data_IF_660903738328
#
_entry.id   IF_660903738328
#
_cell.length_a   1.000
_cell.length_b   1.000
_cell.length_c   1.000
_cell.angle_alpha   90.00
_cell.angle_beta   90.00
_cell.angle_gamma   90.00
#
_symmetry.space_group_name_H-M   'P 1'
#
loop_
_entity.id
_entity.type
_entity.pdbx_description
1 polymer ?
#
# COMPACT_ATOMS: atom_id res chain seq x y z
N UNK A 1 23.55 1.91 -18.70
CA UNK A 1 22.59 0.62 -17.65
C UNK A 1 22.25 1.36 -16.76
N UNK A 2 22.92 2.34 -15.88
CA UNK A 2 22.52 2.37 -14.10
C UNK A 2 21.92 3.46 -14.75
N UNK A 3 22.15 4.55 -15.38
CA UNK A 3 20.94 5.67 -16.54
C UNK A 3 19.60 5.51 -15.96
N UNK A 4 19.01 4.29 -16.36
CA UNK A 4 18.01 3.71 -16.50
C UNK A 4 17.30 3.36 -15.08
N UNK A 5 17.85 2.89 -14.32
CA UNK A 5 17.71 2.62 -12.53
C UNK A 5 17.58 3.81 -12.09
N UNK A 6 18.40 4.78 -12.03
CA UNK A 6 18.46 6.13 -11.28
C UNK A 6 17.06 6.92 -11.66
N UNK A 7 16.48 6.92 -12.63
CA UNK A 7 14.95 7.18 -13.08
C UNK A 7 14.01 6.94 -11.88
N UNK A 8 14.14 5.96 -11.37
CA UNK A 8 13.58 5.51 -9.96
C UNK A 8 13.71 5.64 -8.91
N UNK A 9 14.87 6.63 -8.63
CA UNK A 9 15.16 6.99 -7.52
C UNK A 9 14.96 8.91 -7.24
N UNK A 10 14.40 9.29 -6.75
CA UNK A 10 14.00 10.66 -6.39
C UNK A 10 14.64 11.55 -6.09
N UNK A 11 15.44 10.87 -5.12
CA UNK A 11 15.90 12.02 -3.84
C UNK A 11 17.56 11.08 -3.99
N UNK A 12 18.26 11.28 -4.34
CA UNK A 12 19.88 10.82 -4.50
C UNK A 12 20.94 10.90 -3.28
N UNK A 13 20.43 12.50 -2.81
CA UNK A 13 21.58 13.13 -1.99
C UNK A 13 20.87 12.39 -0.16
N UNK A 14 19.98 11.74 -0.09
CA UNK A 14 20.11 11.23 1.11
C UNK A 14 21.04 9.87 1.39
N UNK A 15 21.51 9.71 2.34
CA UNK A 15 22.21 8.73 3.41
C UNK A 15 21.50 7.77 3.13
N UNK A 16 22.35 6.48 1.84
CA UNK A 16 21.85 4.79 1.93
C UNK A 16 23.05 4.30 1.52
N UNK A 17 22.97 3.14 1.99
CA UNK A 17 23.66 2.12 2.06
C UNK A 17 23.81 1.08 0.35
N UNK A 18 24.46 1.03 -0.06
CA UNK A 18 24.38 -0.04 -1.72
C UNK A 18 25.20 -0.92 -1.75
N UNK A 19 24.80 -1.63 -1.79
CA UNK A 19 25.22 -3.56 -2.37
C UNK A 19 25.65 -3.35 -3.74
N UNK A 20 26.82 -3.61 -4.12
CA UNK A 20 27.33 -4.16 -5.57
C UNK A 20 27.67 -5.18 -5.66
N UNK A 21 27.09 -6.36 -6.08
CA UNK A 21 26.74 -7.69 -6.07
C UNK A 21 26.79 -8.53 -6.98
N UNK A 22 28.63 -8.63 -7.18
CA UNK A 22 28.95 -8.92 -8.46
C UNK A 22 29.51 -7.74 -9.12
N UNK A 23 30.74 -7.21 -8.72
CA UNK A 23 31.16 -6.12 -9.36
C UNK A 23 31.71 -5.90 -10.16
N UNK A 24 32.38 -7.19 -10.57
CA UNK A 24 33.35 -7.57 -11.78
C UNK A 24 34.18 -7.06 -11.67
N UNK A 25 34.84 -5.45 -11.55
CA UNK A 25 35.86 -4.77 -11.60
C UNK A 25 35.52 -3.35 -10.85
N UNK A 26 34.51 -3.53 -10.38
CA UNK A 26 34.21 -1.56 -9.21
C UNK A 26 33.80 -0.41 -9.44
N UNK A 27 33.50 -1.06 -10.91
CA UNK A 27 33.52 0.42 -12.01
C UNK A 27 31.84 0.84 -11.30
N UNK A 28 30.56 -0.14 -11.69
CA UNK A 28 29.44 0.26 -10.89
C UNK A 28 29.46 0.57 -9.67
N UNK A 29 30.09 0.16 -8.60
CA UNK A 29 30.69 0.80 -7.33
C UNK A 29 30.93 2.35 -7.57
N UNK A 30 31.98 2.57 -8.67
CA UNK A 30 32.39 4.15 -8.53
C UNK A 30 31.44 4.99 -9.18
N UNK A 31 30.53 4.69 -10.38
CA UNK A 31 29.69 4.98 -10.93
C UNK A 31 28.35 5.18 -9.86
N UNK A 32 27.76 4.64 -8.83
CA UNK A 32 27.14 4.77 -7.44
C UNK A 32 28.11 5.95 -6.34
N UNK A 33 29.28 5.67 -6.17
CA UNK A 33 29.93 6.99 -5.59
C UNK A 33 29.68 8.22 -6.26
N UNK A 34 29.89 8.41 -7.59
CA UNK A 34 29.26 9.56 -8.12
C UNK A 34 28.31 10.36 -8.22
N UNK A 35 26.90 9.37 -8.29
CA UNK A 35 25.17 9.62 -8.59
C UNK A 35 25.19 9.48 -7.03
N UNK A 36 25.45 9.22 -5.93
CA UNK A 36 25.03 8.87 -4.28
C UNK A 36 26.09 9.32 -3.71
N UNK A 37 26.14 11.17 -3.29
CA UNK A 37 27.36 11.38 -2.59
C UNK A 37 27.24 11.27 -1.14
N UNK A 38 26.29 10.81 -0.85
CA UNK A 38 26.03 10.13 0.92
C UNK A 38 26.28 8.61 1.06
N UNK A 39 26.03 7.99 0.33
CA UNK A 39 26.17 6.64 -0.16
C UNK A 39 27.45 5.55 0.83
N UNK A 40 26.96 4.72 1.63
CA UNK A 40 28.45 3.85 1.58
C UNK A 40 28.25 2.46 0.86
N UNK A 41 29.05 2.01 0.37
CA UNK A 41 29.20 0.78 -1.07
C UNK A 41 29.90 -0.21 -0.12
N UNK A 42 29.36 -1.10 -0.42
CA UNK A 42 29.76 -2.49 -0.47
C UNK A 42 30.32 -3.33 -1.58
N UNK A 43 31.06 -3.18 -2.12
CA UNK A 43 30.93 -4.15 -3.37
C UNK A 43 31.44 -5.43 -3.10
N UNK A 44 31.20 -6.43 -3.71
CA UNK A 44 31.06 -7.79 -3.60
C UNK A 44 31.62 -8.86 -4.86
N UNK A 45 33.30 -9.22 -4.74
CA UNK A 45 33.79 -10.18 -5.68
C UNK A 45 34.21 -11.07 -5.45
N UNK A 46 34.27 -12.09 -6.14
CA UNK A 46 35.18 -13.85 -5.47
C UNK A 46 35.84 -13.84 -6.90
N UNK A 47 36.00 -13.38 -8.06
CA UNK A 47 36.82 -14.04 -8.69
C UNK A 47 38.03 -13.13 -9.23
N UNK A 48 39.17 -14.34 -9.11
CA UNK A 48 40.73 -13.93 -8.58
C UNK A 48 40.94 -12.97 -9.72
N UNK A 49 40.44 -13.61 -11.27
CA UNK A 49 41.17 -12.67 -12.22
C UNK A 49 40.52 -11.34 -11.87
N UNK A 50 39.70 -10.50 -11.31
CA UNK A 50 39.19 -9.54 -11.36
C UNK A 50 39.70 -8.43 -9.85
N UNK A 51 40.04 -9.32 -8.73
CA UNK A 51 40.01 -8.66 -7.37
C UNK A 51 41.07 -7.75 -7.26
N UNK A 52 42.12 -7.97 -8.41
CA UNK A 52 43.38 -7.01 -8.28
C UNK A 52 42.53 -6.09 -9.07
N UNK A 53 41.90 -5.53 -10.08
CA UNK A 53 41.55 -4.76 -10.74
C UNK A 53 40.46 -3.96 -10.03
N UNK A 54 39.55 -4.77 -9.22
CA UNK A 54 38.73 -4.10 -8.15
C UNK A 54 39.50 -3.11 -6.90
N UNK A 55 40.38 -3.87 -6.83
CA UNK A 55 41.29 -2.96 -5.87
C UNK A 55 42.51 -1.57 -6.12
N UNK A 56 42.81 -2.07 -7.40
CA UNK A 56 42.92 -0.42 -7.95
C UNK A 56 41.96 0.30 -8.27
N UNK A 57 41.02 0.30 -8.55
CA UNK A 57 40.03 1.04 -9.28
C UNK A 57 39.63 1.78 -8.05
N UNK A 58 39.11 1.17 -7.02
CA UNK A 58 38.36 1.77 -5.84
C UNK A 58 39.81 2.70 -4.95
N UNK A 59 40.87 2.77 -5.39
CA UNK A 59 42.04 2.94 -4.26
C UNK A 59 41.64 4.63 -3.84
N UNK A 60 41.14 5.28 -4.71
CA UNK A 60 40.53 6.47 -4.41
C UNK A 60 39.44 7.19 -3.77
N UNK A 61 38.66 5.74 -3.96
CA UNK A 61 37.63 6.10 -3.22
C UNK A 61 36.98 5.30 -1.82
N UNK A 62 37.99 5.00 -1.13
CA UNK A 62 38.08 4.04 0.09
C UNK A 62 37.02 4.70 1.01
N UNK A 63 37.32 6.02 1.30
CA UNK A 63 36.25 6.64 2.17
C UNK A 63 34.67 6.21 2.01
N UNK A 64 34.31 5.59 1.31
CA UNK A 64 32.73 5.50 0.75
C UNK A 64 32.16 3.68 0.33
N UNK A 65 33.44 3.49 -0.50
CA UNK A 65 33.69 1.68 -1.14
C UNK A 65 33.92 0.88 -0.67
N UNK A 66 33.68 -0.27 0.25
CA UNK A 66 34.15 -1.11 0.62
C UNK A 66 34.40 -2.43 -0.09
N UNK A 67 35.88 -2.87 -0.60
CA UNK A 67 35.55 -4.11 -1.12
C UNK A 67 35.78 -5.21 -0.07
N UNK A 68 34.34 -6.69 -0.63
CA UNK A 68 34.59 -7.54 0.42
C UNK A 68 34.99 -9.24 -0.58
N UNK A 69 35.66 -9.37 -0.19
CA UNK A 69 36.31 -10.62 -1.15
C UNK A 69 35.41 -12.25 -0.47
N UNK A 70 34.92 -12.73 -1.71
CA UNK A 70 34.01 -14.05 -1.59
C UNK A 70 33.10 -13.62 -2.54
N UNK A 71 31.78 -14.93 -2.77
CA UNK A 71 31.18 -15.29 -3.44
C UNK A 71 29.91 -14.91 -2.31
N UNK A 72 28.78 -14.66 -2.92
CA UNK A 72 27.35 -14.49 -2.16
C UNK A 72 26.59 -15.45 -2.03
N UNK A 73 26.21 -16.09 -0.93
CA UNK A 73 25.24 -17.24 -1.21
C UNK A 73 24.46 -17.36 -0.16
N UNK A 74 23.43 -18.16 0.08
CA UNK A 74 22.48 -18.48 1.42
C UNK A 74 23.22 -19.59 2.30
N UNK A 75 24.24 -19.38 2.42
CA UNK A 75 25.36 -19.68 3.53
C UNK A 75 26.75 -19.38 3.45
N UNK A 76 27.37 -19.06 4.50
CA UNK A 76 28.66 -18.91 5.43
C UNK A 76 29.62 -19.98 5.08
N UNK A 77 30.85 -19.82 4.29
CA UNK A 77 31.62 -20.93 3.92
C UNK A 77 32.61 -21.18 2.89
N UNK A 78 32.92 -22.17 2.03
CA UNK A 78 33.40 -22.34 0.99
C UNK A 78 32.70 -23.09 -0.08
N UNK A 79 32.82 -22.18 -1.13
CA UNK A 79 31.75 -22.65 -2.55
C UNK A 79 33.14 -22.98 -3.46
N UNK A 80 32.65 -24.36 -4.45
CA UNK A 80 32.99 -24.12 -5.52
C UNK A 80 32.66 -22.99 -6.42
N UNK A 81 33.77 -22.53 -7.47
CA UNK A 81 33.52 -21.18 -8.35
C UNK A 81 34.26 -21.44 -9.49
N UNK A 82 33.55 -20.76 -10.71
CA UNK A 82 34.14 -21.59 -12.18
C UNK A 82 34.10 -19.87 -13.10
N UNK A 83 35.46 -19.55 -12.65
CA UNK A 83 36.16 -18.28 -13.26
C UNK A 83 35.89 -18.66 -14.70
N UNK A 84 35.85 -17.94 -15.79
CA UNK A 84 35.91 -17.78 -16.98
C UNK A 84 37.60 -17.55 -16.70
N UNK A 85 38.09 -18.53 -18.09
CA UNK A 85 39.56 -18.47 -18.49
C UNK A 85 39.18 -17.72 -19.76
N UNK A 86 39.66 -16.62 -19.60
CA UNK A 86 40.04 -15.32 -20.52
C UNK A 86 40.73 -15.73 -21.58
N UNK A 87 41.68 -16.80 -21.54
CA UNK A 87 42.54 -16.93 -23.22
C UNK A 87 42.03 -17.51 -23.61
N UNK A 88 41.42 -18.71 -23.37
CA UNK A 88 39.98 -19.96 -24.04
C UNK A 88 38.69 -19.62 -24.29
N UNK A 89 38.14 -19.20 -23.65
CA UNK A 89 36.91 -18.76 -24.14
C UNK A 89 36.72 -17.85 -25.11
N UNK A 90 35.84 -18.32 -26.48
CA UNK A 90 35.87 -17.56 -27.30
C UNK A 90 34.36 -16.57 -27.26
N UNK A 91 34.50 -15.31 -27.35
CA UNK A 91 33.72 -14.16 -26.88
C UNK A 91 34.13 -13.17 -27.67
N UNK A 92 33.80 -12.22 -28.01
CA UNK A 92 33.61 -10.22 -28.57
C UNK A 92 34.27 -9.95 -27.33
N UNK A 93 34.02 -9.90 -26.40
CA UNK A 93 34.73 -9.07 -25.58
C UNK A 93 36.03 -9.10 -24.84
N UNK A 94 36.75 -8.32 -25.48
CA UNK A 94 38.33 -8.11 -25.60
C UNK A 94 38.93 -8.04 -24.40
N UNK A 95 38.56 -8.35 -23.19
CA UNK A 95 38.85 -8.87 -21.78
C UNK A 95 38.45 -10.49 -21.80
N UNK A 96 38.19 -10.97 -22.43
CA UNK A 96 37.95 -12.55 -22.29
C UNK A 96 36.46 -12.44 -21.54
N UNK A 97 35.59 -11.49 -21.24
CA UNK A 97 34.78 -11.86 -20.36
C UNK A 97 34.69 -12.61 -19.22
N UNK A 98 35.63 -11.81 -18.40
CA UNK A 98 35.53 -12.63 -17.08
C UNK A 98 34.36 -12.63 -16.03
N UNK A 99 33.01 -11.58 -16.61
CA UNK A 99 32.51 -11.20 -15.85
C UNK A 99 30.76 -12.26 -15.88
N UNK A 100 30.88 -13.22 -16.79
CA UNK A 100 30.67 -14.69 -17.26
C UNK A 100 30.92 -15.50 -16.28
N UNK A 101 31.72 -15.12 -15.35
CA UNK A 101 32.03 -16.89 -14.16
C UNK A 101 30.90 -16.80 -13.10
N UNK A 102 30.75 -17.82 -12.79
CA UNK A 102 29.64 -17.90 -12.03
C UNK A 102 30.17 -19.64 -10.84
N UNK A 103 28.86 -19.43 -9.90
CA UNK A 103 29.09 -20.57 -8.81
C UNK A 103 28.42 -21.92 -9.76
N UNK A 104 27.97 -21.65 -10.74
CA UNK A 104 27.26 -22.70 -11.94
C UNK A 104 27.79 -22.93 -12.64
N UNK A 105 27.96 -24.35 -13.35
CA UNK A 105 28.72 -25.15 -14.31
C UNK A 105 27.97 -24.48 -15.45
N UNK A 106 28.74 -23.85 -16.57
CA UNK A 106 28.02 -23.53 -18.14
C UNK A 106 27.26 -25.26 -18.62
N UNK A 107 26.28 -24.75 -18.72
CA UNK A 107 25.89 -26.04 -19.84
C UNK A 107 26.05 -25.71 -21.33
N UNK A 108 26.71 -24.90 -21.78
CA UNK A 108 27.22 -24.53 -23.58
C UNK A 108 26.26 -24.41 -24.03
N UNK A 109 25.08 -24.32 -23.71
CA UNK A 109 23.74 -23.98 -24.82
C UNK A 109 23.42 -22.31 -25.08
N UNK A 110 24.51 -21.65 -24.55
CA UNK A 110 24.27 -20.20 -24.84
C UNK A 110 25.04 -20.17 -26.39
N UNK A 111 24.98 -20.09 -27.67
CA UNK A 111 25.50 -19.98 -28.68
C UNK A 111 25.98 -18.53 -28.95
N UNK A 112 26.41 -17.42 -28.46
CA UNK A 112 26.58 -16.21 -28.58
C UNK A 112 28.25 -16.38 -28.35
N UNK A 113 28.57 -17.36 -27.25
CA UNK A 113 29.95 -17.29 -26.31
C UNK A 113 30.29 -18.85 -26.53
N UNK A 114 31.55 -19.27 -26.43
CA UNK A 114 31.58 -20.59 -25.77
C UNK A 114 32.96 -20.41 -24.51
N UNK A 115 32.14 -20.65 -23.75
CA UNK A 115 33.20 -20.70 -22.14
C UNK A 115 33.89 -21.38 -21.85
N UNK A 116 35.34 -21.21 -21.56
CA UNK A 116 35.65 -22.18 -20.94
C UNK A 116 36.44 -22.01 -19.10
N UNK A 117 35.89 -22.68 -18.65
CA UNK A 117 35.70 -22.03 -16.96
C UNK A 117 36.63 -22.56 -16.19
N UNK A 118 37.87 -22.24 -15.55
CA UNK A 118 38.65 -23.23 -14.65
C UNK A 118 37.41 -23.62 -13.37
N UNK A 119 38.22 -24.50 -12.17
CA UNK A 119 37.52 -24.67 -11.44
C UNK A 119 38.40 -24.18 -9.72
N UNK A 120 37.67 -23.60 -9.19
CA UNK A 120 38.46 -23.25 -7.94
C UNK A 120 37.45 -23.48 -6.58
N UNK A 121 38.27 -23.03 -5.53
CA UNK A 121 37.37 -22.86 -4.00
C UNK A 121 37.59 -21.40 -3.77
N UNK A 122 36.49 -20.80 -3.34
CA UNK A 122 36.89 -19.38 -2.88
C UNK A 122 35.46 -19.64 -1.33
N UNK A 123 35.78 -18.60 -0.68
CA UNK A 123 34.68 -18.49 0.11
C UNK A 123 33.55 -17.72 -0.18
N UNK A 124 32.20 -18.11 0.20
CA UNK A 124 31.45 -17.87 0.26
C UNK A 124 30.60 -17.00 1.94
N UNK A 125 29.71 -15.67 1.27
CA UNK A 125 29.21 -15.43 2.66
C UNK A 125 27.54 -15.51 2.60
N UNK A 126 27.22 -15.40 3.34
CA UNK A 126 25.33 -14.65 3.30
C UNK A 126 25.49 -13.18 3.35
N UNK A 127 24.83 -12.34 3.03
CA UNK A 127 24.62 -10.85 3.00
C UNK A 127 24.57 -10.33 4.08
N UNK A 128 23.73 -11.14 5.39
CA UNK A 128 23.00 -10.66 6.86
C UNK A 128 24.21 -11.20 7.43
N UNK A 129 25.24 -12.39 7.31
CA UNK A 129 26.70 -11.70 8.05
C UNK A 129 27.58 -11.26 7.91
N UNK A 130 27.49 -10.63 6.94
CA UNK A 130 28.30 -9.40 6.14
C UNK A 130 27.72 -8.14 6.97
N UNK A 131 26.42 -8.08 6.64
CA UNK A 131 25.49 -7.09 7.62
C UNK A 131 26.02 -6.75 8.99
N UNK A 132 26.00 -8.37 9.89
CA UNK A 132 26.18 -8.34 11.06
C UNK A 132 27.52 -7.89 11.33
N UNK A 133 28.99 -8.15 10.40
CA UNK A 133 30.12 -7.92 10.48
C UNK A 133 30.38 -6.71 10.74
N UNK A 134 30.16 -5.84 9.66
CA UNK A 134 30.26 -4.28 9.15
C UNK A 134 29.20 -2.98 9.90
N UNK A 135 28.49 -4.06 10.90
CA UNK A 135 27.63 -3.13 11.53
C UNK A 135 26.07 -2.37 10.66
N UNK A 136 25.96 -3.03 9.40
CA UNK A 136 25.32 -2.20 8.51
C UNK A 136 23.38 -2.65 8.92
N UNK A 137 22.91 -1.79 9.40
CA UNK A 137 21.97 -1.68 10.02
C UNK A 137 20.50 -2.05 8.95
N UNK A 138 20.87 -1.48 7.68
CA UNK A 138 20.06 -1.33 6.47
C UNK A 138 20.39 -1.31 5.30
N UNK A 139 20.12 -1.92 4.37
CA UNK A 139 20.80 -2.08 2.20
C UNK A 139 19.46 -1.42 2.13
N UNK A 140 19.70 0.10 1.03
CA UNK A 140 18.76 0.46 0.40
C UNK A 140 18.46 0.35 -0.98
N UNK A 141 19.85 -0.12 -1.80
CA UNK A 141 19.65 -0.75 -2.86
C UNK A 141 20.81 -1.85 -3.05
N UNK A 142 20.24 -3.07 -3.93
CA UNK A 142 20.78 -3.98 -4.63
C UNK A 142 21.15 -4.12 -5.95
N UNK A 143 22.25 -3.38 -6.07
CA UNK A 143 22.86 -3.74 -7.73
C UNK A 143 22.94 -5.14 -7.93
N UNK A 144 22.59 -6.42 -8.79
CA UNK A 144 23.77 -7.54 -8.64
C UNK A 144 23.61 -8.10 -9.97
N UNK A 145 24.47 -8.78 -10.20
CA UNK A 145 24.61 -9.75 -11.35
C UNK A 145 25.31 -10.92 -11.19
N UNK A 146 24.85 -11.91 -10.88
CA UNK A 146 25.51 -12.96 -10.21
C UNK A 146 26.18 -14.50 -11.01
N UNK A 147 25.30 -14.18 -12.22
CA UNK A 147 25.31 -15.33 -13.38
C UNK A 147 24.28 -16.54 -12.52
N UNK A 148 23.32 -16.26 -12.18
CA UNK A 148 22.57 -17.08 -12.05
C UNK A 148 22.06 -17.66 -10.35
N UNK A 149 22.87 -16.88 -9.54
CA UNK A 149 23.18 -16.96 -7.96
C UNK A 149 22.20 -15.93 -7.08
N UNK A 150 21.05 -15.30 -7.71
CA UNK A 150 20.62 -14.16 -7.79
C UNK A 150 19.58 -14.04 -6.43
N UNK A 151 19.04 -15.59 -6.42
CA UNK A 151 18.08 -16.17 -5.91
C UNK A 151 19.09 -16.54 -3.83
N UNK A 152 20.20 -16.91 -4.41
CA UNK A 152 21.19 -17.40 -3.40
C UNK A 152 21.47 -15.83 -2.50
N UNK A 153 21.78 -15.20 -3.13
CA UNK A 153 21.93 -13.73 -2.37
C UNK A 153 20.90 -13.08 -1.87
N UNK A 154 19.90 -13.39 -2.46
CA UNK A 154 18.37 -12.93 -1.33
C UNK A 154 18.00 -13.58 -0.52
N UNK A 155 17.94 -14.85 -0.32
CA UNK A 155 18.17 -15.70 -0.04
C UNK A 155 19.12 -15.14 1.88
N UNK A 156 20.09 -15.24 1.57
CA UNK A 156 21.26 -14.91 2.23
C UNK A 156 21.09 -13.82 3.14
N UNK A 157 20.19 -12.76 2.36
CA UNK A 157 20.08 -11.71 3.21
C UNK A 157 18.58 -11.60 4.40
N UNK A 158 18.23 -13.27 4.71
CA UNK A 158 17.23 -13.11 5.68
C UNK A 158 16.01 -12.31 5.81
N UNK A 159 15.91 -11.51 7.01
CA UNK A 159 14.71 -10.92 7.67
C UNK A 159 15.39 -9.52 6.74
N UNK A 160 16.89 -8.87 6.64
CA UNK A 160 17.38 -7.84 6.01
C UNK A 160 16.81 -7.81 4.66
N UNK A 161 16.56 -8.57 4.04
CA UNK A 161 15.67 -8.39 2.91
C UNK A 161 14.42 -6.88 2.84
N UNK A 162 14.00 -7.22 4.04
CA UNK A 162 12.93 -6.36 4.56
C UNK A 162 13.37 -4.98 4.42
N UNK A 163 14.42 -4.53 5.17
CA UNK A 163 15.17 -3.07 5.00
C UNK A 163 15.22 -2.68 3.32
N UNK A 164 15.47 -3.66 2.25
CA UNK A 164 15.85 -3.46 0.94
C UNK A 164 14.74 -2.39 0.38
N UNK A 165 14.95 -1.49 -0.66
CA UNK A 165 14.12 -0.21 -1.17
C UNK A 165 14.31 -0.83 -3.02
N UNK A 166 15.26 -0.68 -2.96
CA UNK A 166 15.27 -1.05 -4.66
C UNK A 166 16.34 -2.04 -5.18
N UNK A 167 16.17 -3.26 -5.97
CA UNK A 167 16.88 -4.34 -6.35
C UNK A 167 16.78 -4.02 -7.99
N UNK A 168 18.52 -3.87 -8.35
CA UNK A 168 18.37 -4.42 -9.74
C UNK A 168 19.14 -5.41 -9.51
N UNK A 169 19.04 -6.33 -10.86
CA UNK A 169 19.46 -7.79 -11.39
C UNK A 169 19.42 -7.93 -12.70
N UNK A 170 19.87 -8.74 -13.16
CA UNK A 170 20.03 -9.06 -14.61
C UNK A 170 19.09 -10.49 -14.32
N UNK A 171 18.44 -10.92 -15.11
CA UNK A 171 17.86 -12.18 -15.06
C UNK A 171 17.57 -12.89 -16.73
N UNK A 172 17.68 -14.23 -16.05
CA UNK A 172 17.86 -14.84 -17.41
C UNK A 172 16.26 -16.14 -17.55
N UNK A 173 16.23 -15.95 -18.96
CA UNK A 173 14.65 -16.99 -19.27
C UNK A 173 15.57 -18.21 -19.48
N UNK A 174 16.64 -18.30 -19.95
CA UNK A 174 17.16 -19.80 -20.54
C UNK A 174 18.28 -19.89 -19.47
N UNK A 175 18.62 -21.24 -19.55
CA UNK A 175 19.51 -21.92 -18.81
C UNK A 175 20.69 -22.04 -19.45
N UNK A 176 21.75 -20.84 -18.62
CA UNK A 176 22.87 -20.57 -19.40
C UNK A 176 24.20 -21.81 -18.79
N UNK A 177 24.11 -21.37 -17.11
CA UNK A 177 24.69 -22.40 -16.15
C UNK A 177 23.67 -23.64 -15.37
N UNK A 178 24.05 -24.61 -15.40
CA UNK A 178 23.15 -25.57 -14.88
C UNK A 178 23.35 -25.46 -13.63
N UNK A 179 21.79 -25.34 -13.29
CA UNK A 179 21.13 -24.88 -11.79
C UNK A 179 20.76 -23.58 -11.62
N UNK A 180 21.06 -23.03 -12.12
CA UNK A 180 20.90 -21.31 -12.33
C UNK A 180 19.51 -20.96 -11.79
N UNK A 181 18.84 -20.08 -11.34
CA UNK A 181 17.57 -19.61 -11.00
C UNK A 181 17.41 -18.89 -12.51
N UNK A 182 16.03 -19.28 -12.73
CA UNK A 182 15.61 -18.46 -14.18
C UNK A 182 14.59 -17.24 -13.74
N UNK A 183 13.90 -16.26 -14.79
CA UNK A 183 13.24 -15.19 -14.23
C UNK A 183 12.03 -15.58 -13.47
N UNK A 184 11.70 -16.52 -13.98
CA UNK A 184 9.81 -17.07 -12.69
C UNK A 184 10.36 -17.14 -11.60
N UNK A 185 11.32 -18.13 -11.26
CA UNK A 185 11.36 -18.51 -10.18
C UNK A 185 11.35 -16.64 -9.16
N UNK A 186 12.60 -16.25 -9.40
CA UNK A 186 13.39 -15.43 -8.78
C UNK A 186 12.18 -14.48 -8.97
N UNK A 187 11.42 -13.57 -9.89
CA UNK A 187 10.56 -13.03 -9.94
C UNK A 187 9.19 -12.76 -8.90
N UNK A 188 8.59 -14.97 -8.75
CA UNK A 188 7.76 -15.13 -8.15
C UNK A 188 8.54 -14.97 -6.53
N UNK A 189 9.53 -15.22 -6.11
CA UNK A 189 10.55 -14.97 -4.85
C UNK A 189 10.70 -13.34 -4.76
N UNK A 190 11.08 -12.70 -5.92
CA UNK A 190 10.73 -10.89 -5.01
C UNK A 190 9.55 -10.61 -5.32
N UNK A 191 8.57 -10.88 -5.77
CA UNK A 191 6.61 -10.20 -5.80
C UNK A 191 6.55 -10.61 -4.91
N UNK A 192 7.10 -12.06 -3.95
CA UNK A 192 6.22 -12.69 -2.28
C UNK A 192 6.86 -11.93 -1.30
N UNK A 193 8.14 -10.93 -1.40
CA UNK A 193 9.05 -10.35 -0.85
C UNK A 193 8.33 -8.58 -0.47
N UNK A 194 7.02 -8.47 -1.36
CA UNK A 194 6.75 -7.50 -1.02
C UNK A 194 7.57 -6.60 -2.23
N UNK A 195 7.89 -6.75 -3.17
CA UNK A 195 8.11 -6.15 -4.69
C UNK A 195 7.56 -5.68 -5.47
N UNK A 196 8.00 -4.78 -6.62
CA UNK A 196 7.08 -4.45 -7.49
C UNK A 196 8.18 -4.02 -8.84
N UNK A 197 7.82 -4.97 -9.66
CA UNK A 197 8.49 -5.15 -11.00
C UNK A 197 8.03 -3.95 -11.57
N UNK A 198 9.47 -2.70 -12.14
CA UNK A 198 8.86 -1.70 -12.54
C UNK A 198 9.17 -0.97 -14.06
N UNK A 199 9.91 -2.05 -14.35
CA UNK A 199 10.34 -1.54 -15.75
C UNK A 199 9.56 -3.24 -16.97
N UNK A 200 9.32 -2.65 -18.10
CA UNK A 200 9.07 -3.91 -19.22
C UNK A 200 9.44 -4.54 -19.77
N UNK A 201 9.64 -5.77 -19.41
CA UNK A 201 10.64 -6.97 -20.07
C UNK A 201 10.18 -7.55 -21.38
N UNK A 202 11.01 -7.90 -22.67
CA UNK A 202 10.99 -8.57 -23.81
C UNK A 202 10.53 -9.87 -23.62
N UNK A 203 11.08 -10.72 -22.72
CA UNK A 203 10.89 -11.94 -22.41
C UNK A 203 11.44 -13.03 -23.82
N UNK A 204 12.05 -12.38 -24.46
CA UNK A 204 12.35 -13.49 -25.88
C UNK A 204 13.77 -13.79 -26.05
N UNK A 205 15.14 -13.15 -25.03
CA UNK A 205 16.09 -12.92 -24.87
C UNK A 205 16.43 -13.84 -23.87
N UNK A 206 18.24 -14.25 -23.78
CA UNK A 206 18.52 -14.81 -23.03
C UNK A 206 18.53 -14.21 -21.50
N UNK A 207 18.94 -13.20 -21.16
CA UNK A 207 18.93 -12.68 -20.48
C UNK A 207 18.48 -10.57 -20.34
N UNK A 208 17.89 -9.74 -19.55
CA UNK A 208 17.66 -8.95 -19.49
C UNK A 208 17.92 -8.67 -18.31
N UNK A 209 17.80 -6.89 -18.22
CA UNK A 209 17.41 -5.88 -16.89
C UNK A 209 16.42 -6.04 -16.05
N UNK A 210 16.02 -6.55 -14.70
CA UNK A 210 15.32 -6.52 -14.09
C UNK A 210 14.93 -5.33 -12.71
N UNK A 211 14.07 -4.38 -12.72
CA UNK A 211 14.28 -3.29 -11.75
C UNK A 211 13.38 -3.58 -10.94
N UNK A 212 13.41 -3.66 -9.84
CA UNK A 212 12.28 -4.10 -8.68
C UNK A 212 12.47 -2.64 -7.40
N UNK A 213 11.05 -2.22 -6.88
CA UNK A 213 11.05 -0.97 -6.05
C UNK A 213 10.10 -2.01 -4.81
N UNK A 214 10.67 -2.15 -3.56
CA UNK A 214 10.01 -2.52 -2.51
C UNK A 214 8.73 -1.65 -2.77
N UNK A 215 7.42 -2.61 -2.69
CA UNK A 215 6.46 -1.79 -1.76
C UNK A 215 6.36 -0.81 -0.68
N UNK A 216 6.98 0.07 -0.91
CA UNK A 216 7.24 0.92 0.30
C UNK A 216 5.61 1.25 0.77
N UNK A 217 5.79 1.29 2.25
CA UNK A 217 4.66 1.74 2.90
C UNK A 217 4.30 3.56 2.86
N UNK A 218 4.83 3.95 1.42
CA UNK A 218 4.38 4.59 0.94
C UNK A 218 3.08 4.54 0.48
N UNK A 219 2.38 4.02 1.15
CA UNK A 219 0.89 3.77 1.36
C UNK A 219 0.61 4.01 2.25
N UNK A 220 1.10 4.62 3.44
CA UNK A 220 0.31 5.56 4.61
C UNK A 220 -0.68 6.20 4.62
N UNK A 221 -1.01 6.74 2.92
CA UNK A 221 -2.18 7.04 2.38
C UNK A 221 -3.05 5.77 2.59
N UNK A 222 -2.69 4.84 2.07
CA UNK A 222 -3.86 3.41 2.23
C UNK A 222 -4.00 2.94 3.82
N UNK A 223 -3.47 3.61 4.78
CA UNK A 223 -3.25 3.19 6.01
C UNK A 223 -4.34 4.27 6.83
N UNK A 224 -4.23 5.64 6.44
CA UNK A 224 -4.90 6.56 6.99
C UNK A 224 -5.91 6.69 5.88
N UNK A 225 -6.95 7.50 6.74
CA UNK A 225 -8.46 7.79 6.35
C UNK A 225 -8.60 9.49 6.53
N UNK A 226 -9.37 9.79 6.02
CA UNK A 226 -10.24 11.17 6.40
C UNK A 226 -11.38 11.67 7.20
N UNK A 227 -11.52 12.22 8.37
CA UNK A 227 -13.22 11.93 8.92
C UNK A 227 -13.54 12.97 8.23
N UNK A 228 -14.90 12.27 7.70
CA UNK A 228 -16.07 13.28 7.92
C UNK A 228 -17.20 13.43 8.80
N UNK A 229 -17.63 14.36 9.47
CA UNK A 229 -18.57 14.66 10.45
C UNK A 229 -19.85 15.58 9.85
N UNK A 230 -21.02 14.88 8.86
CA UNK A 230 -21.91 15.65 8.82
C UNK A 230 -22.53 16.85 9.91
N UNK A 231 -22.90 17.77 9.75
CA UNK A 231 -23.12 18.63 11.42
C UNK A 231 -24.27 19.19 11.03
N UNK A 232 -25.85 18.38 11.89
CA UNK A 232 -27.01 19.10 11.56
C UNK A 232 -27.22 19.98 12.31
N UNK A 233 -28.18 20.66 12.37
CA UNK A 233 -28.58 22.15 12.94
C UNK A 233 -29.11 21.85 14.54
N UNK A 234 -29.32 20.76 15.22
CA UNK A 234 -29.34 19.82 16.17
C UNK A 234 -28.18 19.48 17.15
N UNK A 235 -27.03 19.85 16.35
CA UNK A 235 -25.87 19.31 16.99
C UNK A 235 -24.78 20.25 17.01
N UNK A 236 -24.84 21.22 16.60
CA UNK A 236 -24.12 22.79 16.63
C UNK A 236 -23.52 22.94 17.95
N UNK A 237 -24.27 22.86 18.96
CA UNK A 237 -23.80 23.17 20.48
C UNK A 237 -22.91 21.88 21.09
N UNK A 238 -23.05 20.33 20.42
CA UNK A 238 -22.50 19.22 21.20
C UNK A 238 -21.22 19.07 20.08
N UNK A 239 -20.95 19.59 18.84
CA UNK A 239 -19.73 19.20 18.01
C UNK A 239 -18.49 19.38 18.44
N UNK A 240 -18.08 20.78 19.24
CA UNK A 240 -16.79 20.59 19.55
C UNK A 240 -16.15 19.62 20.54
N UNK A 241 -17.21 18.90 21.34
CA UNK A 241 -17.26 18.08 22.49
C UNK A 241 -17.04 17.05 21.76
N UNK A 242 -17.79 16.36 20.62
CA UNK A 242 -17.62 15.34 19.78
C UNK A 242 -16.13 15.45 19.30
N UNK A 243 -15.80 16.55 18.84
CA UNK A 243 -14.51 16.49 18.06
C UNK A 243 -13.37 16.22 19.02
N UNK A 244 -13.14 16.49 20.45
CA UNK A 244 -12.72 16.21 21.40
C UNK A 244 -12.45 14.85 21.32
N UNK A 245 -13.40 13.85 21.61
CA UNK A 245 -13.42 12.88 21.43
C UNK A 245 -12.61 11.75 20.28
N UNK A 246 -13.27 12.61 19.19
CA UNK A 246 -13.03 12.09 17.93
C UNK A 246 -11.11 11.96 17.74
N UNK A 247 -10.41 13.17 17.46
CA UNK A 247 -9.00 13.41 17.98
C UNK A 247 -8.79 12.72 19.21
N UNK A 248 -9.16 12.39 20.21
CA UNK A 248 -8.90 11.70 21.09
C UNK A 248 -8.52 10.12 20.57
N UNK A 249 -9.53 9.46 20.20
CA UNK A 249 -9.96 8.22 20.43
C UNK A 249 -9.54 7.29 18.94
N UNK A 250 -10.13 8.27 17.66
CA UNK A 250 -9.73 7.75 16.73
C UNK A 250 -8.08 7.26 16.56
N UNK A 251 -8.18 6.75 16.03
CA UNK A 251 -6.08 6.06 15.59
C UNK A 251 -6.17 6.10 13.77
N UNK A 252 -5.28 6.39 13.54
CA UNK A 252 -4.99 6.32 11.81
C UNK A 252 -5.91 7.70 10.67
N UNK A 253 -6.37 8.35 11.32
CA UNK A 253 -7.36 9.35 10.84
C UNK A 253 -5.78 10.81 10.09
N UNK A 254 -5.93 11.09 9.17
CA UNK A 254 -4.93 12.88 8.47
C UNK A 254 -5.87 13.80 8.75
N UNK A 255 -7.03 13.85 8.30
CA UNK A 255 -7.59 15.11 8.33
C UNK A 255 -9.27 15.15 8.70
N UNK A 256 -9.88 15.89 9.19
CA UNK A 256 -11.32 15.85 9.65
C UNK A 256 -12.03 16.98 9.23
N UNK A 257 -13.28 16.76 8.24
CA UNK A 257 -13.38 17.43 7.31
C UNK A 257 -15.31 17.58 8.50
N UNK A 258 -15.67 18.78 8.30
CA UNK A 258 -17.18 19.23 8.82
C UNK A 258 -17.79 19.68 7.78
N UNK A 259 -18.76 18.97 7.69
CA UNK A 259 -19.74 19.19 6.39
C UNK A 259 -21.07 19.88 7.31
N UNK A 260 -21.19 21.26 6.62
CA UNK A 260 -21.97 22.21 7.49
C UNK A 260 -22.48 23.40 6.30
N UNK A 261 -23.90 23.51 7.02
CA UNK A 261 -24.88 24.48 6.26
C UNK A 261 -23.63 25.64 5.73
N UNK A 262 -22.89 25.98 6.32
CA UNK A 262 -22.11 26.98 5.45
C UNK A 262 -20.64 26.62 6.33
N UNK A 263 -19.82 27.90 5.84
CA UNK A 263 -18.26 28.04 6.49
C UNK A 263 -18.37 28.55 7.36
N UNK A 264 -19.00 28.72 8.22
CA UNK A 264 -18.87 29.76 9.49
C UNK A 264 -18.47 28.61 11.06
N UNK A 265 -19.07 27.42 10.48
CA UNK A 265 -18.20 26.85 11.79
C UNK A 265 -16.83 26.24 11.75
N UNK A 266 -16.23 27.14 12.98
CA UNK A 266 -14.64 26.64 13.02
C UNK A 266 -14.25 26.22 14.00
N UNK A 267 -13.57 25.05 14.35
CA UNK A 267 -12.61 24.37 15.08
C UNK A 267 -11.50 24.01 15.09
N UNK A 268 -10.52 24.29 15.57
CA UNK A 268 -9.17 24.08 15.53
C UNK A 268 -8.61 22.44 15.27
N UNK A 269 -7.91 22.48 14.29
CA UNK A 269 -7.37 21.26 13.50
C UNK A 269 -8.82 20.27 12.60
N UNK A 270 -9.77 21.20 12.22
CA UNK A 270 -10.75 20.69 11.46
C UNK A 270 -11.13 21.80 9.61
N UNK A 271 -11.37 20.93 8.79
CA UNK A 271 -11.69 21.53 7.92
C UNK A 271 -13.08 21.91 7.58
N UNK A 272 -13.55 22.46 7.88
CA UNK A 272 -15.34 23.12 7.36
C UNK A 272 -15.58 22.96 5.96
N UNK A 273 -16.19 22.10 5.31
CA UNK A 273 -16.65 22.30 4.02
C UNK A 273 -18.28 22.64 4.48
N UNK A 274 -18.98 23.69 3.18
CA UNK A 274 -20.28 24.12 2.68
C UNK A 274 -20.63 23.15 2.24
N UNK A 275 -22.17 22.39 2.91
CA UNK A 275 -23.00 21.76 1.92
C UNK A 275 -23.43 22.14 0.47
N UNK A 276 -22.84 23.55 -0.16
CA UNK A 276 -23.25 24.03 -1.15
C UNK A 276 -22.64 23.54 -2.45
N UNK A 277 -20.92 22.94 -1.68
CA UNK A 277 -20.62 22.29 -2.93
C UNK A 277 -20.79 20.68 -3.32
N UNK A 278 -21.71 20.37 -2.94
CA UNK A 278 -22.26 18.94 -3.46
C UNK A 278 -23.60 19.44 -4.33
N UNK A 279 -23.89 18.69 -5.47
CA UNK A 279 -24.82 18.83 -6.35
C UNK A 279 -25.90 18.33 -6.41
N UNK A 280 -26.48 18.79 -4.15
CA UNK A 280 -27.56 18.64 -4.04
C UNK A 280 -27.57 19.35 -3.04
N UNK A 281 -28.97 19.80 -2.98
CA UNK A 281 -29.39 20.12 -1.49
C UNK A 281 -30.65 19.88 -0.61
N UNK A 282 -30.84 20.60 0.67
CA UNK A 282 -32.42 20.22 1.02
C UNK A 282 -32.91 20.35 0.11
N UNK A 283 -33.12 21.69 -0.93
CA UNK A 283 -34.29 21.82 -1.96
C UNK A 283 -34.50 20.58 -3.03
N UNK A 284 -33.38 19.77 -3.10
CA UNK A 284 -33.62 18.85 -3.98
C UNK A 284 -34.02 17.65 -3.76
N UNK A 285 -34.42 17.59 -2.27
CA UNK A 285 -34.79 16.67 -1.60
C UNK A 285 -36.51 17.11 -1.26
N UNK A 286 -36.60 18.39 -0.52
CA UNK A 286 -37.84 19.01 -0.91
C UNK A 286 -38.92 18.67 -2.08
N UNK A 287 -38.29 18.65 -3.03
CA UNK A 287 -39.01 18.57 -4.83
C UNK A 287 -39.35 17.18 -4.83
N UNK A 288 -38.81 16.26 -4.48
CA UNK A 288 -39.03 15.10 -4.50
C UNK A 288 -40.24 14.50 -3.15
N UNK A 289 -39.59 14.92 -2.02
CA UNK A 289 -40.64 14.01 -0.67
C UNK A 289 -41.50 15.19 -0.27
N UNK A 290 -41.41 16.98 -0.85
CA UNK A 290 -41.93 17.62 -0.27
C UNK A 290 -41.62 18.19 0.98
N UNK A 291 -42.35 18.98 1.72
CA UNK A 291 -41.05 19.50 2.82
C UNK A 291 -41.64 19.11 3.91
N UNK A 292 -40.50 18.35 4.23
CA UNK A 292 -41.24 17.11 5.33
C UNK A 292 -39.57 17.41 6.84
N UNK A 293 -40.30 17.07 8.05
CA UNK A 293 -39.29 17.02 9.25
C UNK A 293 -38.07 16.27 8.95
N UNK A 294 -38.53 15.10 8.21
CA UNK A 294 -37.00 13.84 7.82
C UNK A 294 -36.28 14.08 6.67
N UNK A 295 -36.19 15.66 5.96
CA UNK A 295 -35.65 15.74 4.87
C UNK A 295 -34.05 16.28 5.16
N UNK A 296 -33.78 16.48 6.33
CA UNK A 296 -32.10 16.73 6.83
C UNK A 296 -31.99 15.07 6.87
N UNK A 297 -32.36 14.48 7.21
CA UNK A 297 -31.86 12.70 7.70
C UNK A 297 -31.79 11.97 6.13
N UNK A 298 -32.35 12.45 4.99
CA UNK A 298 -32.25 12.41 3.57
C UNK A 298 -31.26 12.82 2.95
N UNK A 299 -30.93 14.17 3.47
CA UNK A 299 -29.97 14.98 2.74
C UNK A 299 -28.52 14.41 3.15
N UNK A 300 -28.40 14.18 4.67
CA UNK A 300 -27.05 14.04 5.54
C UNK A 300 -26.82 12.51 4.66
N UNK A 301 -27.59 11.30 4.12
CA UNK A 301 -27.06 10.22 3.94
C UNK A 301 -26.17 10.17 2.61
N UNK A 302 -26.85 11.34 1.42
CA UNK A 302 -26.38 11.77 0.29
C UNK A 302 -25.14 12.53 0.71
N UNK A 303 -24.86 13.18 1.45
CA UNK A 303 -23.73 14.04 1.77
C UNK A 303 -22.62 13.43 2.22
N UNK A 304 -23.09 12.13 2.83
CA UNK A 304 -21.96 11.14 3.51
C UNK A 304 -21.43 9.97 2.34
N UNK A 305 -22.29 9.63 1.22
CA UNK A 305 -21.91 8.88 0.25
C UNK A 305 -21.10 9.67 -0.93
N UNK A 306 -21.71 11.09 -1.03
CA UNK A 306 -20.85 11.49 -1.96
C UNK A 306 -19.29 12.81 -1.08
N UNK A 307 -19.24 12.61 -0.34
CA UNK A 307 -17.93 13.29 0.54
C UNK A 307 -16.29 12.97 -0.49
N UNK A 308 -16.34 11.64 -0.88
CA UNK A 308 -15.02 11.21 -1.39
C UNK A 308 -14.94 11.45 -2.84
N UNK A 309 -16.33 11.90 -3.82
CA UNK A 309 -16.46 12.35 -4.63
C UNK A 309 -16.00 13.90 -5.01
N UNK A 310 -16.72 14.97 -4.12
CA UNK A 310 -17.02 16.03 -3.85
C UNK A 310 -15.99 16.87 -3.13
N UNK A 311 -15.07 16.41 -1.44
CA UNK A 311 -14.43 17.14 -0.70
C UNK A 311 -12.97 16.92 -1.48
N UNK A 312 -12.24 18.07 -2.23
CA UNK A 312 -11.10 18.46 -2.70
C UNK A 312 -10.23 17.50 -1.90
N UNK A 313 -9.10 16.82 -2.23
CA UNK A 313 -7.74 16.68 -1.51
C UNK A 313 -8.29 15.62 -0.27
N UNK A 314 -9.60 15.41 -0.33
CA UNK A 314 -10.27 13.73 0.38
C UNK A 314 -9.37 12.62 0.18
N UNK A 315 -9.05 11.58 0.87
CA UNK A 315 -8.09 10.20 0.73
C UNK A 315 -9.81 9.53 0.24
N UNK A 316 -8.91 8.23 -0.50
CA UNK A 316 -9.96 7.14 -0.96
C UNK A 316 -10.85 6.43 0.34
N UNK A 317 -9.96 6.37 1.24
CA UNK A 317 -10.79 5.91 2.36
C UNK A 317 -11.44 7.18 3.09
N UNK A 318 -12.50 6.80 3.51
CA UNK A 318 -12.87 8.20 4.65
C UNK A 318 -14.24 7.57 5.50
N UNK A 319 -13.68 7.57 7.25
CA UNK A 319 -14.58 7.24 7.90
C UNK A 319 -15.46 8.18 8.26
N UNK A 320 -17.28 8.12 8.35
CA UNK A 320 -18.08 8.96 8.37
C UNK A 320 -18.46 8.86 9.47
N UNK A 321 -18.41 9.69 10.57
CA UNK A 321 -19.22 9.42 12.15
C UNK A 321 -20.29 10.51 12.09
N UNK A 322 -21.11 10.07 12.94
CA UNK A 322 -22.38 10.94 13.20
C UNK A 322 -22.12 12.23 14.07
N UNK A 323 -22.35 13.27 14.22
CA UNK A 323 -22.16 14.10 14.81
C UNK A 323 -22.49 14.03 16.28
N UNK A 324 -23.72 13.03 16.97
CA UNK A 324 -24.30 12.77 18.15
C UNK A 324 -23.17 11.41 18.59
N UNK A 325 -22.10 10.68 17.80
CA UNK A 325 -21.18 9.53 18.33
C UNK A 325 -19.74 9.87 18.57
N UNK A 326 -19.84 9.29 19.96
CA UNK A 326 -18.64 9.60 20.88
C UNK A 326 -17.59 8.03 21.15
N UNK A 327 -16.48 8.75 20.72
CA UNK A 327 -15.54 7.40 20.74
C UNK A 327 -15.06 7.84 22.17
N UNK A 328 -15.37 6.82 23.14
CA UNK A 328 -14.45 6.54 24.61
C UNK A 328 -12.86 5.80 24.68
N UNK A 329 -12.61 5.21 23.62
CA UNK A 329 -11.49 4.31 24.07
C UNK A 329 -10.44 4.85 22.53
N UNK A 330 -9.31 4.36 22.23
CA UNK A 330 -8.26 4.54 21.29
C UNK A 330 -8.94 3.57 20.52
N UNK A 331 -9.28 3.65 18.86
CA UNK A 331 -10.29 2.67 17.97
C UNK A 331 -9.68 3.00 16.64
N UNK A 332 -8.86 1.86 15.87
CA UNK A 332 -8.61 1.33 14.92
C UNK A 332 -9.54 1.25 13.94
N UNK A 333 -9.63 1.29 12.63
CA UNK A 333 -10.45 1.26 11.60
C UNK A 333 -9.81 0.78 10.40
N UNK A 334 -8.33 0.28 10.34
CA UNK A 334 -7.99 -0.11 9.41
C UNK A 334 -6.28 -1.08 10.07
N UNK A 335 -6.50 -1.89 9.65
CA UNK A 335 -5.38 -3.17 10.37
C UNK A 335 -5.54 -4.89 9.07
N UNK A 336 -3.93 -4.87 8.92
CA UNK A 336 -4.07 -5.82 7.62
C UNK A 336 -4.24 -5.77 6.77
N UNK A 337 -4.20 -4.33 6.11
CA UNK A 337 -4.76 -3.83 4.87
C UNK A 337 -6.31 -3.75 4.57
N UNK A 338 -6.74 -4.38 5.71
CA UNK A 338 -8.49 -4.57 5.67
C UNK A 338 -9.16 -3.21 6.67
N UNK A 339 -10.58 -2.72 5.76
CA UNK A 339 -11.55 -1.86 6.65
C UNK A 339 -11.87 -2.56 7.85
N UNK A 340 -12.01 -2.31 9.32
CA UNK A 340 -12.58 -2.91 10.13
C UNK A 340 -14.11 -1.78 10.18
N UNK A 341 -14.99 -2.89 10.32
CA UNK A 341 -16.11 -2.85 9.98
C UNK A 341 -16.95 -3.25 11.44
N UNK A 342 -17.96 -2.24 12.18
CA UNK A 342 -18.75 -2.22 13.43
C UNK A 342 -19.96 -3.14 12.74
N UNK A 343 -20.98 -3.23 13.43
CA UNK A 343 -22.35 -3.67 13.21
C UNK A 343 -22.88 -3.52 14.51
N UNK A 344 -24.12 -2.98 14.41
CA UNK A 344 -25.66 -2.90 15.31
C UNK A 344 -26.31 -4.41 15.26
N UNK A 345 -27.39 -4.01 16.17
CA UNK A 345 -28.78 -5.39 16.27
C UNK A 345 -29.89 -4.63 15.34
N UNK A 346 -29.86 -3.07 15.14
CA UNK A 346 -31.67 -2.18 14.96
C UNK A 346 -31.52 -2.56 13.29
N UNK A 347 -32.65 -3.42 13.11
CA UNK A 347 -32.79 -3.27 11.65
C UNK A 347 -34.22 -2.97 11.63
N UNK A 348 -34.13 -1.61 10.18
CA UNK A 348 -35.71 -1.18 9.66
C UNK A 348 -35.72 -1.68 8.59
N UNK A 349 -37.31 -2.44 8.09
CA UNK A 349 -37.91 -3.13 7.23
C UNK A 349 -37.58 -2.25 6.19
N UNK A 350 -37.88 -0.68 6.00
CA UNK A 350 -37.73 0.51 4.92
C UNK A 350 -36.24 0.49 4.42
N UNK A 351 -35.28 -0.03 5.19
CA UNK A 351 -33.95 0.20 4.06
C UNK A 351 -33.83 -0.70 3.82
N UNK A 352 -34.06 -2.14 3.71
CA UNK A 352 -33.94 -3.54 2.82
C UNK A 352 -35.04 -3.24 1.77
N UNK A 353 -36.00 -2.82 1.62
CA UNK A 353 -37.21 -2.46 0.69
C UNK A 353 -36.45 -1.06 -0.48
N UNK A 354 -36.28 -0.40 0.32
CA UNK A 354 -35.27 1.27 -0.32
C UNK A 354 -34.28 0.51 -1.56
N UNK A 355 -33.09 -0.70 -0.93
CA UNK A 355 -32.17 -1.35 -1.57
C UNK A 355 -32.70 -2.30 -2.70
N UNK A 356 -33.59 -2.98 -2.03
CA UNK A 356 -34.49 -3.59 -3.28
C UNK A 356 -34.70 -3.34 -4.55
N UNK A 357 -35.50 -2.05 -4.57
CA UNK A 357 -35.65 -0.80 -5.31
C UNK A 357 -34.44 -0.36 -6.29
N UNK A 358 -33.46 -0.45 -5.37
CA UNK A 358 -32.20 0.51 -5.91
C UNK A 358 -32.03 -0.37 -7.01
N UNK A 359 -32.06 -1.62 -6.55
CA UNK A 359 -31.19 -3.07 -7.78
C UNK A 359 -31.96 -4.08 -7.20
N UNK A 360 -31.73 -5.33 -8.30
CA UNK A 360 -32.49 -6.55 -7.52
C UNK A 360 -31.28 -7.47 -7.57
N UNK A 361 -29.94 -6.96 -7.27
CA UNK A 361 -29.41 -8.03 -6.55
C UNK A 361 -28.33 -7.14 -4.76
N UNK A 362 -29.20 -5.83 -4.25
CA UNK A 362 -29.03 -5.66 -3.54
C UNK A 362 -29.90 -6.11 -2.40
N UNK A 363 -29.54 -6.83 -1.57
CA UNK A 363 -29.97 -7.83 -0.53
C UNK A 363 -29.34 -7.57 0.92
N UNK A 364 -30.10 -7.89 1.96
CA UNK A 364 -29.80 -8.11 3.52
C UNK A 364 -28.84 -9.48 3.28
N UNK A 365 -27.37 -9.23 3.63
CA UNK A 365 -26.76 -10.66 3.93
C UNK A 365 -26.35 -11.20 5.19
N UNK A 366 -26.58 -10.56 5.90
CA UNK A 366 -26.60 -11.33 7.14
C UNK A 366 -28.38 -10.79 7.97
N UNK A 367 -28.11 -11.84 8.88
CA UNK A 367 -29.72 -11.84 9.52
C UNK A 367 -29.37 -11.13 11.19
N UNK A 368 -28.13 -11.07 11.41
CA UNK A 368 -28.04 -10.64 12.91
C UNK A 368 -27.05 -9.56 13.26
N UNK A 369 -26.02 -9.07 12.16
CA UNK A 369 -25.47 -8.01 11.53
C UNK A 369 -26.27 -6.55 10.94
N UNK A 370 -26.48 -5.45 11.30
CA UNK A 370 -26.58 -4.72 10.77
C UNK A 370 -25.78 -3.31 10.26
N UNK A 371 -25.61 -2.93 9.30
CA UNK A 371 -24.69 -1.56 9.28
C UNK A 371 -25.01 -0.48 9.92
N UNK A 372 -25.76 -0.55 10.59
CA UNK A 372 -26.37 0.55 11.82
C UNK A 372 -26.10 0.64 12.96
N UNK A 373 -25.12 1.40 12.72
CA UNK A 373 -24.02 1.51 14.05
C UNK A 373 -23.02 3.16 14.17
N UNK A 374 -23.95 3.86 13.39
CA UNK A 374 -23.25 5.58 13.85
C UNK A 374 -22.12 5.86 12.81
N UNK A 375 -21.05 4.50 12.75
CA UNK A 375 -19.98 5.14 12.19
C UNK A 375 -19.57 4.21 10.78
N UNK A 376 -18.92 4.63 9.48
CA UNK A 376 -18.64 3.43 9.00
C UNK A 376 -17.37 3.85 8.18
N UNK A 377 -16.37 3.35 8.16
CA UNK A 377 -15.28 3.62 6.96
C UNK A 377 -15.74 3.52 5.48
N UNK A 378 -16.01 3.61 4.72
CA UNK A 378 -16.11 4.32 3.40
C UNK A 378 -14.55 4.21 2.59
N UNK A 379 -15.00 3.54 0.78
CA UNK A 379 -13.65 3.65 0.11
C UNK A 379 -14.43 4.20 -1.25
N UNK A 380 -14.21 5.03 -1.46
CA UNK A 380 -14.75 6.12 -2.67
C UNK A 380 -14.81 5.29 -3.78
N UNK A 381 -13.95 4.23 -4.40
CA UNK A 381 -13.77 3.67 -5.26
C UNK A 381 -15.28 2.28 -5.41
N UNK A 382 -15.61 2.24 -3.91
CA UNK A 382 -16.64 1.14 -3.65
C UNK A 382 -17.99 2.24 -4.28
N UNK A 383 -17.89 3.29 -3.74
CA UNK A 383 -19.40 4.08 -3.23
C UNK A 383 -19.55 4.21 -5.13
N UNK A 384 -18.85 4.87 -5.47
CA UNK A 384 -18.46 5.22 -7.53
C UNK A 384 -19.00 3.63 -7.97
N UNK A 385 -18.58 2.39 -7.97
CA UNK A 385 -18.88 1.46 -8.57
C UNK A 385 -20.81 1.12 -7.95
N UNK A 386 -21.10 1.59 -6.63
CA UNK A 386 -22.76 1.25 -6.76
C UNK A 386 -23.30 2.23 -7.27
N UNK A 387 -22.67 3.67 -7.41
CA UNK A 387 -23.14 5.23 -8.17
C UNK A 387 -23.46 4.78 -9.63
N UNK A 388 -22.02 3.96 -10.19
CA UNK A 388 -22.35 3.61 -11.34
C UNK A 388 -23.40 2.47 -12.06
N UNK A 389 -23.65 1.36 -10.98
CA UNK A 389 -24.46 0.32 -11.14
C UNK A 389 -26.16 1.01 -11.56
N UNK A 390 -26.23 2.12 -9.94
CA UNK A 390 -27.38 2.36 -10.30
C UNK A 390 -27.54 3.26 -11.36
N UNK A 391 -26.88 4.12 -11.76
CA UNK A 391 -26.82 5.48 -12.59
C UNK A 391 -27.63 4.57 -14.31
N UNK A 392 -26.21 3.79 -14.40
CA UNK A 392 -26.66 2.79 -15.49
C UNK A 392 -27.83 2.08 -16.00
N UNK A 393 -28.92 1.26 -14.79
CA UNK A 393 -29.88 0.77 -14.82
C UNK A 393 -31.01 1.92 -15.38
N UNK A 394 -30.96 3.06 -14.14
CA UNK A 394 -32.21 4.07 -13.68
C UNK A 394 -31.97 4.99 -14.94
N UNK A 395 -30.69 4.98 -16.09
CA UNK A 395 -30.63 6.35 -15.83
C UNK A 395 -30.82 8.11 -15.88
N UNK A 396 -30.29 7.70 -14.59
CA UNK A 396 -30.35 9.56 -13.74
C UNK A 396 -29.40 9.43 -13.09
N UNK A 397 -29.30 10.39 -12.51
CA UNK A 397 -28.12 10.84 -11.25
C UNK A 397 -28.41 9.82 -10.10
N UNK A 398 -27.62 9.36 -9.17
CA UNK A 398 -27.25 8.26 -8.03
C UNK A 398 -27.96 9.05 -6.89
N UNK A 399 -27.96 10.02 -6.70
CA UNK A 399 -28.94 11.20 -5.86
C UNK A 399 -30.47 11.42 -6.07
N UNK A 400 -30.65 11.27 -7.12
CA UNK A 400 -32.18 11.50 -7.89
C UNK A 400 -32.53 9.94 -7.30
N UNK A 401 -32.20 8.90 -8.14
CA UNK A 401 -32.53 7.19 -7.63
C UNK A 401 -32.62 6.95 -6.56
N UNK A 402 -31.55 7.21 -6.07
CA UNK A 402 -31.43 7.40 -3.98
C UNK A 402 -33.25 7.96 -3.40
N UNK A 403 -33.52 8.82 -3.74
CA UNK A 403 -34.21 10.11 -3.47
C UNK A 403 -35.60 9.02 -4.08
N UNK A 404 -35.80 8.77 -4.97
CA UNK A 404 -37.39 8.70 -5.99
C UNK A 404 -37.48 6.92 -5.63
N UNK A 405 -36.45 6.47 -4.94
CA UNK A 405 -36.66 5.06 -4.51
C UNK A 405 -36.99 4.88 -3.06
N UNK A 406 -36.59 5.77 -2.13
CA UNK A 406 -37.49 5.72 -0.72
C UNK A 406 -39.00 5.34 -0.84
N UNK A 407 -39.19 4.78 0.11
CA UNK A 407 -40.43 3.49 0.63
C UNK A 407 -41.48 4.51 1.76
N UNK A 408 -40.68 5.11 2.65
CA UNK A 408 -41.04 5.93 3.73
C UNK A 408 -40.58 7.61 3.99
N UNK A 409 -41.39 8.30 3.39
CA UNK A 409 -40.40 9.63 3.52
C UNK A 409 -40.59 10.05 4.16
N UNK A 410 -41.67 9.74 5.39
CA UNK A 410 -42.17 10.42 6.63
C UNK A 410 -40.62 9.60 7.97
N UNK A 411 -40.89 8.37 7.90
CA UNK A 411 -39.62 8.09 8.76
C UNK A 411 -38.22 7.90 7.70
N UNK A 412 -38.26 6.09 8.53
CA UNK A 412 -36.39 6.25 8.15
C UNK A 412 -36.73 5.45 7.15
N UNK A 413 -36.94 5.79 5.74
CA UNK A 413 -37.56 4.76 4.70
C UNK A 413 -35.76 4.62 3.84
N UNK A 414 -34.47 4.80 4.07
CA UNK A 414 -33.56 4.29 3.62
C UNK A 414 -32.41 4.58 4.45
N UNK A 415 -30.94 4.06 4.45
CA UNK A 415 -29.52 3.97 4.81
C UNK A 415 -28.49 3.42 4.11
N UNK A 416 -27.97 4.51 3.70
CA UNK A 416 -26.67 4.91 3.43
C UNK A 416 -25.90 3.77 4.40
N UNK A 417 -25.46 3.29 5.15
CA UNK A 417 -24.78 2.23 6.13
C UNK A 417 -25.06 0.94 5.42
N UNK A 418 -26.46 1.03 5.85
CA UNK A 418 -27.19 -0.58 5.53
C UNK A 418 -27.10 -1.16 3.42
N UNK A 419 -27.12 0.15 3.20
CA UNK A 419 -26.74 -0.09 1.56
C UNK A 419 -25.21 -0.39 1.20
N UNK A 420 -24.30 0.07 2.10
CA UNK A 420 -22.68 0.45 1.75
C UNK A 420 -22.61 -1.49 2.38
N UNK A 421 -22.84 -1.24 3.61
CA UNK A 421 -22.79 -2.79 4.16
C UNK A 421 -23.00 -4.08 3.78
N UNK A 422 -24.05 -3.98 3.19
CA UNK A 422 -24.40 -5.21 2.44
C UNK A 422 -23.46 -5.73 1.25
N UNK A 423 -23.22 -4.24 0.14
CA UNK A 423 -22.93 -4.21 -0.50
C UNK A 423 -21.40 -5.20 -0.78
N UNK A 424 -20.57 -4.52 0.50
CA UNK A 424 -19.30 -5.04 0.94
C UNK A 424 -19.42 -6.41 1.49
N UNK A 425 -20.09 -6.59 1.80
CA UNK A 425 -20.44 -8.13 2.41
C UNK A 425 -20.44 -8.97 1.38
N UNK A 426 -21.34 -8.82 0.02
CA UNK A 426 -21.70 -9.18 -0.52
C UNK A 426 -20.46 -9.25 -2.00
N UNK A 427 -19.64 -8.33 -2.25
CA UNK A 427 -18.83 -8.50 -2.99
C UNK A 427 -17.64 -8.49 -2.77
N UNK A 428 -17.43 -7.62 -1.93
CA UNK A 428 -15.80 -7.57 -1.27
C UNK A 428 -15.83 -7.99 0.14
N UNK A 429 -15.83 -9.45 0.21
CA UNK A 429 -15.81 -9.82 1.65
C UNK A 429 -14.37 -9.87 1.74
N UNK A 430 -13.56 -10.22 1.26
CA UNK A 430 -12.20 -10.10 1.96
C UNK A 430 -11.60 -8.70 1.58
N UNK A 431 -11.75 -7.46 1.44
CA UNK A 431 -11.08 -6.49 1.97
C UNK A 431 -11.82 -5.89 2.94
N UNK A 432 -12.99 -6.27 3.42
CA UNK A 432 -13.15 -5.96 5.21
C UNK A 432 -12.88 -6.96 6.43
N UNK A 433 -13.24 -6.55 7.25
CA UNK A 433 -13.11 -7.49 8.82
C UNK A 433 -14.35 -6.80 9.57
N UNK A 434 -15.22 -7.95 9.78
CA UNK A 434 -16.21 -7.10 11.21
C UNK A 434 -15.39 -7.79 12.24
N UNK A 435 -15.66 -6.55 12.91
CA UNK A 435 -15.01 -6.31 14.46
C UNK A 435 -16.76 -5.95 15.27
N UNK A 436 -16.92 -6.69 16.29
CA UNK A 436 -17.52 -5.55 17.41
C UNK A 436 -17.09 -5.18 18.48
N UNK A 437 -18.04 -3.53 18.14
CA UNK A 437 -17.34 -2.88 19.21
C UNK A 437 -18.40 -2.68 19.91
N UNK A 438 -18.03 -2.80 21.42
CA UNK A 438 -19.12 -2.19 22.61
C UNK A 438 -19.77 -1.02 22.91
N UNK A 439 -20.95 -0.41 22.47
CA UNK A 439 -21.80 0.26 22.11
C UNK A 439 -22.82 0.92 22.64
N UNK A 440 -23.63 1.92 23.06
CA UNK A 440 -24.52 2.20 23.27
C UNK A 440 -25.56 3.75 22.77
N UNK A 441 -26.70 3.90 22.73
CA UNK A 441 -27.29 4.77 22.47
C UNK A 441 -27.70 5.22 23.88
N UNK A 442 -27.48 6.75 24.15
CA UNK A 442 -26.98 7.48 25.73
C UNK A 442 -27.62 8.53 25.64
N UNK A 443 -28.20 8.82 26.76
CA UNK A 443 -28.86 10.36 26.90
C UNK A 443 -28.05 11.25 28.22
N UNK A 444 -26.94 10.43 28.10
CA UNK A 444 -25.59 11.64 28.61
C UNK A 444 -23.75 10.65 28.24
N UNK A 445 -23.15 11.68 28.57
CA UNK A 445 -21.65 11.55 27.78
C UNK A 445 -21.07 10.63 29.28
N UNK A 446 -21.43 10.43 29.93
CA UNK A 446 -20.69 9.76 31.03
C UNK A 446 -21.93 8.91 31.72
N UNK A 447 -21.80 7.80 31.32
CA UNK A 447 -22.99 6.50 31.70
C UNK A 447 -22.54 5.47 32.72
N UNK A 448 -21.16 5.78 32.89
CA UNK A 448 -20.38 4.69 33.70
C UNK A 448 -19.81 3.12 33.23
N UNK A 449 -20.32 3.13 32.32
CA UNK A 449 -20.53 1.87 31.19
C UNK A 449 -18.77 1.42 30.90
N UNK A 450 -19.05 0.27 30.36
CA UNK A 450 -17.53 0.08 29.68
C UNK A 450 -17.56 -0.10 28.19
N UNK A 451 -17.89 1.04 27.60
CA UNK A 451 -18.59 1.23 25.85
C UNK A 451 -16.54 1.66 25.58
N UNK A 452 -17.00 1.59 24.26
CA UNK A 452 -16.08 1.49 23.26
C UNK A 452 -16.49 3.58 22.48
N UNK A 453 -17.80 3.06 21.98
CA UNK A 453 -18.21 4.50 21.87
C UNK A 453 -19.78 4.72 22.14
N UNK A 454 -20.32 5.96 22.38
CA UNK A 454 -21.78 5.95 22.64
C UNK A 454 -22.43 6.80 21.10
N UNK A 455 -23.65 6.81 20.95
CA UNK A 455 -24.37 7.71 20.83
C UNK A 455 -25.42 8.47 21.07
N UNK A 456 -25.25 9.43 21.42
CA UNK A 456 -25.78 11.03 21.88
C UNK A 456 -27.05 11.78 21.64
N UNK A 457 -28.12 10.59 20.95
CA UNK A 457 -29.30 11.23 20.26
C UNK A 457 -29.38 12.46 20.31
N UNK A 458 -30.31 13.37 19.79
CA UNK A 458 -30.39 14.79 20.26
C UNK A 458 -31.43 14.94 20.91
N UNK A 459 -32.41 13.64 20.64
CA UNK A 459 -34.18 13.63 20.82
C UNK A 459 -34.07 12.78 22.38
N UNK A 460 -32.86 12.56 22.73
CA UNK A 460 -32.42 12.03 24.05
C UNK A 460 -31.52 12.48 25.12
N UNK A 461 -31.13 14.06 24.58
CA UNK A 461 -30.47 14.64 26.20
C UNK A 461 -31.77 15.07 26.53
N UNK A 462 -31.63 15.67 27.80
CA UNK A 462 -32.09 15.76 29.11
C UNK A 462 -31.21 17.32 29.18
N UNK A 463 -32.03 18.66 28.81
CA UNK A 463 -31.66 19.59 28.94
C UNK A 463 -30.90 20.04 30.29
#
# INVERSE_FOLDING_TARGET
>A
MIENFLRYIPDKTKECVIFDVGSRDCLQSIEFYNQFPNAKIYAFECNPNTLDICRKNIENYKDRIILIEGAVCDYDGEIMFYPINQKKTITTWKDGNPGASSIFKSNNTYKSEIYVQDEIKTNCHRLDSVMKKYDIKNVDIIWMDLQGAELLALKGLGDYLNTVRYIHTEVEHKEIYTGQVLFNELNEYILANGFNLKNKLSKNIWSEDAIYERKTNHDESEKLFDIIVPVGPNDADIIKKQIEYTKKNIVGYRNIYLIYINDTLQIDGCITISESIFPFSIKTVEKLHGKLSRNGWYLQQLLKLYSGLVIPDILDKYLVVDADTFFLKPTVFIKDDKCLYNHGREFNKPYFEHMSRLHPSFRRMDLYKSGICHHMLFETKYVVEIMFMLESIHKDTFYNIFLKNVTDYNGSGASEYELYFNFMLDRYPNAITIRPLKWCNSNTLNNGGDYDYISYHWYMRND
#
